data_IF_426633694442
#
_entry.id   IF_426633694442
#
_cell.length_a   1.000
_cell.length_b   1.000
_cell.length_c   1.000
_cell.angle_alpha   90.00
_cell.angle_beta   90.00
_cell.angle_gamma   90.00
#
_symmetry.space_group_name_H-M   'P 1'
#
loop_
_entity.id
_entity.type
_entity.pdbx_description
1 polymer ?
#
# COMPACT_ATOMS: atom_id res chain seq x y z
N UNK A 1 -10.54 1.30 7.45
CA UNK A 1 -10.25 0.51 6.17
C UNK A 1 -10.55 1.07 5.25
N UNK A 2 -10.05 0.95 4.13
CA UNK A 2 -10.04 1.59 2.96
C UNK A 2 -9.68 0.49 1.78
N UNK A 3 -10.36 0.12 0.71
CA UNK A 3 -9.78 -0.46 -0.51
C UNK A 3 -8.83 0.18 -1.48
N UNK A 4 -8.97 1.72 -1.45
CA UNK A 4 -8.58 2.98 -2.31
C UNK A 4 -6.39 3.22 -1.79
N UNK A 5 -6.02 3.29 -2.85
CA UNK A 5 -5.04 3.57 -2.94
C UNK A 5 -4.50 4.76 -3.18
N UNK A 6 -5.10 5.29 -3.47
CA UNK A 6 -4.79 7.28 -3.49
C UNK A 6 -4.40 7.71 -2.90
N UNK A 7 -4.53 7.66 -1.28
CA UNK A 7 -4.01 8.54 -0.05
C UNK A 7 -5.35 9.41 0.07
N UNK A 8 -5.75 9.74 -0.60
CA UNK A 8 -7.02 10.87 -0.24
C UNK A 8 -7.43 10.75 1.45
N UNK A 9 -7.18 9.66 2.33
CA UNK A 9 -7.83 9.37 3.18
C UNK A 9 -6.84 9.86 4.70
N UNK A 10 -5.00 9.89 4.21
CA UNK A 10 -4.02 10.45 4.55
C UNK A 10 -4.10 11.65 4.54
N UNK A 11 -4.66 12.10 3.05
CA UNK A 11 -4.59 13.59 3.08
C UNK A 11 -5.70 14.27 3.95
N UNK A 12 -6.83 13.93 3.92
CA UNK A 12 -8.06 14.57 4.82
C UNK A 12 -7.33 14.72 6.36
N UNK A 13 -5.88 14.19 6.51
CA UNK A 13 -5.21 13.88 8.53
C UNK A 13 -5.70 12.83 9.12
N UNK A 14 -6.42 11.87 8.53
CA UNK A 14 -6.84 10.49 8.99
C UNK A 14 -5.45 9.83 9.75
N UNK A 15 -5.55 9.68 11.25
CA UNK A 15 -4.08 9.40 12.18
C UNK A 15 -4.08 7.96 11.35
N UNK A 16 -2.90 7.66 10.84
CA UNK A 16 -2.33 6.53 10.21
C UNK A 16 -2.68 5.20 11.26
N UNK A 17 -2.56 5.56 12.79
CA UNK A 17 -2.91 4.13 13.53
C UNK A 17 -4.45 4.37 13.38
N UNK A 18 -5.65 5.02 13.12
CA UNK A 18 -6.75 4.58 12.67
C UNK A 18 -7.02 4.24 11.24
N UNK A 19 -5.85 3.93 10.33
CA UNK A 19 -5.85 3.93 8.93
C UNK A 19 -5.88 2.12 8.42
N UNK A 20 -6.34 1.41 7.64
CA UNK A 20 -6.09 0.41 7.23
C UNK A 20 -6.24 -0.03 5.48
N UNK A 21 -5.40 0.52 5.14
CA UNK A 21 -5.18 0.39 3.49
C UNK A 21 -5.02 -0.85 3.13
N UNK A 22 -6.36 -1.74 3.00
CA UNK A 22 -5.92 -2.89 2.34
C UNK A 22 -5.35 -3.52 1.74
N UNK A 23 -5.16 -2.57 0.20
CA UNK A 23 -4.89 -2.81 -0.78
C UNK A 23 -3.72 -2.18 -0.98
N UNK A 24 -2.82 -1.91 0.32
CA UNK A 24 -1.63 -1.44 0.47
C UNK A 24 -2.06 0.55 -0.22
N UNK A 25 -0.55 1.19 -0.62
CA UNK A 25 -0.87 2.58 -0.91
C UNK A 25 0.26 3.18 -1.66
N UNK A 26 -0.06 4.16 -2.39
CA UNK A 26 1.09 5.03 -3.16
C UNK A 26 1.88 5.69 -2.36
N UNK A 27 2.03 5.13 -0.99
CA UNK A 27 2.70 6.06 -0.04
C UNK A 27 4.55 5.63 -0.51
N UNK A 28 5.10 4.69 -0.49
CA UNK A 28 6.32 4.11 -1.26
C UNK A 28 6.30 3.00 -2.03
N UNK A 29 7.30 2.64 -2.59
CA UNK A 29 7.84 1.52 -3.40
C UNK A 29 8.80 0.91 -3.12
N UNK A 30 8.95 -0.55 -3.22
CA UNK A 30 9.68 -1.59 -2.50
C UNK A 30 10.63 -2.58 -3.49
N UNK A 31 11.34 -2.55 -3.26
CA UNK A 31 12.70 -3.67 -4.13
C UNK A 31 11.75 -4.53 -3.98
N UNK A 32 11.80 -5.62 -5.06
CA UNK A 32 11.40 -7.01 -5.17
C UNK A 32 12.19 -7.80 -4.58
N UNK A 33 13.39 -7.26 -4.68
CA UNK A 33 14.37 -8.44 -4.19
C UNK A 33 14.76 -8.76 -3.09
N UNK A 34 14.55 -10.13 -2.50
CA UNK A 34 13.82 -10.46 -1.69
C UNK A 34 15.19 -10.39 -0.32
N UNK A 35 16.40 -9.99 -0.54
CA UNK A 35 17.32 -9.80 0.69
C UNK A 35 17.48 -8.35 0.73
N UNK A 36 17.38 -7.51 -0.30
CA UNK A 36 16.97 -6.01 -0.43
C UNK A 36 16.23 -5.57 0.00
N UNK A 37 14.84 -5.31 -0.43
CA UNK A 37 13.74 -4.77 0.03
C UNK A 37 13.76 -3.06 0.40
N UNK A 38 14.83 -2.65 -0.35
CA UNK A 38 15.23 -1.26 -0.17
C UNK A 38 13.89 -0.26 -0.82
N UNK A 39 13.47 0.94 0.22
CA UNK A 39 12.44 1.46 -0.25
C UNK A 39 12.83 2.76 -1.23
N UNK A 40 11.73 3.40 -2.48
CA UNK A 40 12.27 3.98 -3.17
C UNK A 40 11.10 5.06 -3.30
N UNK A 41 11.47 6.25 -3.59
CA UNK A 41 10.57 7.33 -3.93
C UNK A 41 9.44 7.05 -4.80
N UNK A 42 8.09 7.24 -4.56
CA UNK A 42 7.26 6.55 -5.36
C UNK A 42 7.24 7.78 -6.72
N UNK A 43 7.54 9.26 -6.40
CA UNK A 43 7.86 9.99 -7.78
C UNK A 43 8.83 9.88 -8.60
N UNK A 44 10.01 9.04 -7.66
CA UNK A 44 10.59 8.38 -8.59
C UNK A 44 10.21 7.40 -9.77
N UNK A 45 9.63 6.59 -8.98
CA UNK A 45 9.31 5.41 -9.69
C UNK A 45 7.75 5.56 -10.62
N UNK A 46 7.38 6.45 -10.50
CA UNK A 46 6.66 7.15 -11.43
C UNK A 46 7.08 7.78 -12.57
N UNK A 47 8.14 8.53 -12.49
CA UNK A 47 8.65 9.23 -13.40
C UNK A 47 9.28 8.21 -14.49
N UNK A 48 10.34 7.00 -13.80
CA UNK A 48 10.76 6.28 -14.44
C UNK A 48 9.57 5.51 -15.26
N UNK A 49 8.29 5.11 -14.56
CA UNK A 49 6.81 4.16 -15.43
C UNK A 49 6.70 5.25 -16.55
N UNK A 50 6.66 6.41 -16.09
CA UNK A 50 5.69 7.59 -17.18
C UNK A 50 6.99 7.81 -18.79
N UNK A 51 7.77 7.31 -18.67
CA UNK A 51 9.00 7.48 -20.06
C UNK A 51 9.19 5.58 -20.43
N UNK A 52 8.15 4.96 -19.86
CA UNK A 52 7.99 3.61 -20.46
C UNK A 52 8.95 3.16 -19.86
N UNK A 53 9.86 3.04 -19.12
CA UNK A 53 10.65 1.94 -17.94
C UNK A 53 10.17 1.19 -17.15
N UNK A 54 11.13 0.37 -16.64
CA UNK A 54 10.73 -0.45 -15.62
C UNK A 54 11.85 0.49 -14.55
N UNK A 55 10.98 0.63 -13.28
CA UNK A 55 11.98 0.62 -12.32
C UNK A 55 12.26 -0.49 -11.62
N UNK A 56 13.54 0.00 -11.37
CA UNK A 56 14.77 -0.89 -10.99
C UNK A 56 15.98 -0.41 -9.80
N UNK A 57 15.86 -1.47 -8.66
CA UNK A 57 16.48 -0.96 -7.42
C UNK A 57 17.99 -0.48 -7.87
N UNK A 58 18.50 0.76 -7.36
CA UNK A 58 20.11 0.78 -7.88
C UNK A 58 20.95 -0.22 -7.12
N UNK A 59 20.83 -0.85 -5.93
CA UNK A 59 21.42 -1.75 -5.15
C UNK A 59 21.65 -3.10 -5.68
N UNK A 60 20.58 -3.30 -6.47
CA UNK A 60 20.44 -5.15 -6.55
C UNK A 60 20.04 -5.57 -8.12
N UNK A 61 19.60 -4.34 -8.35
CA UNK A 61 18.63 -4.25 -10.13
C UNK A 61 17.52 -5.36 -10.40
N UNK A 62 16.90 -5.70 -8.94
CA UNK A 62 15.29 -6.22 -9.30
C UNK A 62 14.69 -5.13 -9.43
N UNK A 63 13.12 -5.92 -9.95
CA UNK A 63 12.35 -4.38 -10.21
C UNK A 63 11.54 -4.15 -8.74
N UNK A 64 11.40 -2.66 -8.82
CA UNK A 64 10.76 -1.75 -7.30
C UNK A 64 8.96 -1.77 -8.03
N UNK A 65 8.35 -2.28 -7.04
CA UNK A 65 7.18 -2.06 -7.15
C UNK A 65 6.62 -0.96 -5.85
N UNK A 66 5.44 -0.32 -6.52
CA UNK A 66 4.77 0.54 -5.71
C UNK A 66 4.04 -0.45 -4.49
N UNK A 67 3.89 -0.02 -3.40
CA UNK A 67 3.42 -0.88 -2.08
C UNK A 67 1.80 -0.81 -2.04
N UNK A 68 1.54 -1.39 -2.97
CA UNK A 68 -0.27 -1.57 -3.10
C UNK A 68 -0.07 -3.21 -3.53
N UNK A 69 -1.48 -3.47 -3.08
CA UNK A 69 -1.64 -4.90 -3.36
C UNK A 69 -2.48 -5.43 -4.99
N UNK A 70 -1.48 -6.21 -5.47
CA UNK A 70 -2.04 -6.70 -6.84
C UNK A 70 -2.93 -7.73 -6.68
N UNK A 71 -3.58 -8.32 -7.58
CA UNK A 71 -4.26 -9.36 -7.60
C UNK A 71 -3.51 -10.53 -7.28
N UNK A 72 -3.95 -11.87 -6.10
CA UNK A 72 -3.05 -12.93 -5.68
C UNK A 72 -2.14 -12.64 -4.75
N UNK A 73 -1.91 -11.24 -4.34
CA UNK A 73 -0.98 -11.02 -3.57
C UNK A 73 -1.73 -10.77 -1.81
N UNK A 74 -0.98 -11.35 -0.75
CA UNK A 74 -1.53 -11.12 0.33
C UNK A 74 -1.93 -9.86 0.69
N UNK A 75 -2.74 -9.52 1.45
CA UNK A 75 -3.00 -8.01 2.10
C UNK A 75 -1.75 -7.59 2.97
N UNK A 76 -1.78 -6.28 3.11
CA UNK A 76 -0.29 -5.85 4.51
C UNK A 76 -0.93 -6.91 5.64
N UNK A 77 0.35 -6.87 6.82
CA UNK A 77 -0.22 -8.20 8.22
C UNK A 77 -0.85 -7.70 8.58
N UNK A 78 -1.14 -5.62 8.86
CA UNK A 78 -1.92 -5.05 9.54
C UNK A 78 -3.68 -4.97 9.38
N UNK A 79 -4.10 -5.37 7.96
CA UNK A 79 -5.19 -6.16 7.99
C UNK A 79 -5.34 -7.43 8.69
N UNK A 80 -4.68 -8.09 8.55
CA UNK A 80 -4.94 -9.70 9.40
C UNK A 80 -4.77 -9.60 10.85
N UNK A 81 -3.75 -8.59 10.68
CA UNK A 81 -4.17 -8.13 12.77
C UNK A 81 -4.71 -7.60 13.38
N UNK A 82 -5.39 -6.66 12.68
CA UNK A 82 -6.83 -5.53 13.10
C UNK A 82 -8.18 -6.38 13.02
N UNK A 83 -8.40 -7.02 11.71
CA UNK A 83 -9.68 -7.21 11.02
C UNK A 83 -10.58 -7.97 12.17
N UNK A 84 -10.52 -8.88 12.65
CA UNK A 84 -11.23 -10.03 13.73
C UNK A 84 -11.29 -8.77 15.34
N UNK A 85 -10.56 -8.05 15.68
CA UNK A 85 -10.39 -7.61 16.98
C UNK A 85 -11.26 -6.17 16.60
N UNK A 86 -11.10 -5.58 15.73
CA UNK A 86 -11.97 -4.03 15.40
C UNK A 86 -13.29 -4.01 15.25
N UNK A 87 -13.31 -5.88 14.19
CA UNK A 87 -14.80 -6.25 14.14
C UNK A 87 -15.98 -6.99 15.26
N UNK A 88 -14.76 -7.17 16.08
CA UNK A 88 -15.70 -7.83 17.69
C UNK A 88 -15.62 -6.87 18.50
N UNK A 89 -14.97 -5.73 18.25
CA UNK A 89 -15.40 -4.32 19.20
C UNK A 89 -16.35 -3.24 18.14
N UNK A 90 -16.75 -3.97 17.29
CA UNK A 90 -17.47 -2.33 16.80
C UNK A 90 -19.20 -2.54 17.16
N UNK A 91 -19.71 -1.72 17.63
CA UNK A 91 -20.76 -1.45 17.55
C UNK A 91 -21.87 -0.97 16.43
N UNK A 92 -21.00 -0.64 15.45
CA UNK A 92 -21.68 -0.17 13.88
C UNK A 92 -20.75 0.11 13.00
N UNK A 93 -20.83 -0.81 11.45
CA UNK A 93 -20.15 -0.85 10.36
C UNK A 93 -20.82 0.19 9.35
N UNK A 94 -20.04 0.96 8.92
CA UNK A 94 -20.32 2.22 7.63
C UNK A 94 -19.70 1.90 6.82
N UNK A 95 -20.41 0.93 5.47
CA UNK A 95 -19.88 0.52 4.49
C UNK A 95 -20.55 1.67 3.23
N UNK A 96 -19.51 2.24 2.56
CA UNK A 96 -19.54 3.52 1.54
C UNK A 96 -18.39 3.30 0.51
N UNK A 97 -18.91 2.97 -0.84
CA UNK A 97 -18.35 3.60 -2.09
C UNK A 97 -17.70 2.15 -2.73
N UNK A 98 -18.21 0.60 -2.26
CA UNK A 98 -17.73 -0.37 -2.32
C UNK A 98 -18.87 -1.16 -2.69
N UNK A 99 -18.47 -2.53 -3.57
CA UNK A 99 -19.39 -3.40 -4.30
C UNK A 99 -19.29 -4.69 -4.39
#
# INVERSE_FOLDING_TARGET
>A
YTQNIDGLERATGIDPELLVEAHGSFAEATCLGKKCRTPMSLDEVRRIAAEGEVPRCPKCQAVVKPNIVFFDEDPPRRFHDLRDKDVDAADLLLVIGTS
#
